data_IF_926141114370
#
_entry.id   IF_926141114370
#
_cell.length_a   1.000
_cell.length_b   1.000
_cell.length_c   1.000
_cell.angle_alpha   90.00
_cell.angle_beta   90.00
_cell.angle_gamma   90.00
#
_symmetry.space_group_name_H-M   'P 1'
#
loop_
_entity.id
_entity.type
_entity.pdbx_description
1 polymer ?
#
# COMPACT_ATOMS: atom_id res chain seq x y z
N UNK A 1 -6.89 11.63 -7.52
CA UNK A 1 -5.99 11.37 -7.73
C UNK A 1 -5.78 10.24 -6.82
N UNK A 2 -4.87 9.13 -6.97
CA UNK A 2 -3.91 8.00 -5.96
C UNK A 2 -3.28 7.67 -6.43
N UNK A 3 -2.34 6.42 -5.07
CA UNK A 3 -1.38 6.16 -5.35
C UNK A 3 -1.69 4.40 -4.80
N UNK A 4 -0.78 3.77 -5.18
CA UNK A 4 -0.60 2.48 -4.60
C UNK A 4 0.43 2.69 -3.72
N UNK A 5 -0.13 1.88 -2.12
CA UNK A 5 0.90 1.36 -1.17
C UNK A 5 0.95 0.28 -0.44
N UNK A 6 1.51 -0.53 -0.06
CA UNK A 6 2.06 -2.18 0.11
C UNK A 6 2.68 -1.68 1.68
N UNK A 7 1.10 -2.14 2.01
CA UNK A 7 1.13 -2.29 3.70
C UNK A 7 1.29 -3.36 4.31
N UNK A 8 2.10 -3.71 5.75
CA UNK A 8 2.78 -4.83 6.28
C UNK A 8 1.61 -6.25 6.52
N UNK A 9 1.87 -7.03 6.10
CA UNK A 9 0.44 -8.03 6.20
C UNK A 9 -0.02 -8.54 7.65
N UNK A 10 1.50 -8.49 8.49
CA UNK A 10 1.29 -8.84 9.89
C UNK A 10 0.92 -7.88 10.87
N UNK A 11 0.50 -6.32 9.97
CA UNK A 11 0.44 -5.17 10.70
C UNK A 11 1.66 -4.60 12.04
N UNK A 12 2.44 -5.16 12.05
CA UNK A 12 3.69 -4.78 12.52
C UNK A 12 3.81 -3.06 12.90
N UNK A 13 4.24 -2.39 14.56
CA UNK A 13 4.14 -1.10 14.11
C UNK A 13 5.34 -0.85 13.42
N UNK A 14 6.78 -1.86 13.32
CA UNK A 14 7.82 -1.56 13.31
C UNK A 14 8.25 -1.26 11.59
N UNK A 15 7.38 -1.79 11.00
CA UNK A 15 7.24 -1.72 9.33
C UNK A 15 6.69 -0.29 8.80
N UNK A 16 6.79 0.09 8.03
CA UNK A 16 6.45 1.66 7.20
C UNK A 16 5.84 0.99 5.86
N UNK A 17 5.02 2.16 5.68
CA UNK A 17 4.12 1.68 4.28
C UNK A 17 5.10 2.22 2.94
N UNK A 18 5.01 1.57 2.16
CA UNK A 18 5.45 1.56 1.03
C UNK A 18 5.38 2.19 -0.21
N UNK A 19 5.56 2.93 -0.95
CA UNK A 19 5.14 4.10 -1.87
C UNK A 19 5.08 2.64 -3.04
N UNK A 20 4.31 2.45 -3.90
CA UNK A 20 4.30 1.54 -4.75
C UNK A 20 4.44 2.09 -6.47
N UNK A 21 3.20 2.59 -6.39
CA UNK A 21 2.29 3.97 -7.76
C UNK A 21 2.32 5.23 -7.12
N UNK A 22 2.48 6.29 -7.95
CA UNK A 22 1.75 7.39 -7.90
C UNK A 22 1.14 8.49 -9.26
N UNK A 23 0.29 9.22 -8.58
CA UNK A 23 0.34 9.84 -10.23
C UNK A 23 -0.92 8.93 -10.85
N UNK A 24 -1.63 7.91 -9.99
CA UNK A 24 -2.73 6.96 -10.85
C UNK A 24 -4.04 8.02 -10.67
N UNK A 25 -4.76 8.56 -11.97
CA UNK A 25 -5.58 9.14 -12.39
C UNK A 25 -6.88 8.56 -11.87
N UNK A 26 -6.85 7.49 -12.51
CA UNK A 26 -8.27 6.76 -12.60
C UNK A 26 -8.23 5.40 -11.73
N UNK A 27 -9.40 5.61 -10.56
CA UNK A 27 -9.19 4.67 -9.54
C UNK A 27 -9.56 3.56 -10.32
N UNK A 28 -10.53 3.24 -11.45
CA UNK A 28 -10.58 1.81 -12.07
C UNK A 28 -9.25 1.18 -12.37
N UNK A 29 -8.64 1.82 -12.81
CA UNK A 29 -7.20 1.60 -13.35
C UNK A 29 -6.48 0.98 -12.28
N UNK A 30 -6.10 1.97 -11.20
CA UNK A 30 -5.84 1.92 -9.98
C UNK A 30 -6.22 0.14 -9.43
N UNK A 31 -7.46 0.21 -9.26
CA UNK A 31 -8.09 -1.08 -8.39
C UNK A 31 -7.78 -2.00 -9.38
N UNK A 32 -7.98 -2.01 -10.61
CA UNK A 32 -6.80 -3.34 -11.87
C UNK A 32 -5.32 -3.89 -11.40
N UNK A 33 -4.86 -2.57 -11.20
CA UNK A 33 -3.36 -2.91 -10.81
C UNK A 33 -2.89 -3.27 -9.48
N UNK A 34 -3.96 -2.95 -8.15
CA UNK A 34 -3.94 -3.59 -7.17
C UNK A 34 -4.44 -4.99 -7.11
N UNK A 35 -5.64 -5.62 -7.77
CA UNK A 35 -5.93 -6.87 -7.76
C UNK A 35 -4.95 -7.86 -8.45
N UNK A 36 -4.59 -6.80 -9.60
CA UNK A 36 -2.83 -7.86 -9.93
C UNK A 36 -1.52 -7.77 -9.38
N UNK A 37 -1.29 -6.63 -8.67
CA UNK A 37 0.17 -7.12 -7.31
C UNK A 37 -0.54 -7.53 -6.47
N UNK A 38 -2.02 -8.20 -6.13
CA UNK A 38 -2.50 -9.34 -5.15
C UNK A 38 -2.73 -10.82 -5.94
N UNK A 39 -2.46 -10.61 -7.00
CA UNK A 39 -3.01 -12.26 -7.78
C UNK A 39 -1.67 -13.15 -6.80
N UNK A 40 -2.45 -14.06 -6.25
CA UNK A 40 -1.91 -15.21 -5.98
C UNK A 40 -1.20 -14.97 -4.35
N UNK A 41 -1.60 -13.35 -3.81
CA UNK A 41 -1.56 -13.45 -2.56
C UNK A 41 -1.89 -13.89 -1.49
N UNK A 42 -1.20 -14.72 -0.14
CA UNK A 42 -1.68 -15.56 1.15
C UNK A 42 -1.40 -14.92 2.30
N UNK A 43 -2.01 -15.94 3.26
CA UNK A 43 -1.72 -15.36 4.42
C UNK A 43 -0.32 -14.97 4.51
N UNK A 44 0.78 -15.91 3.86
CA UNK A 44 2.02 -15.22 4.15
C UNK A 44 3.07 -14.75 3.25
N UNK A 45 2.30 -13.98 2.55
CA UNK A 45 2.61 -12.76 2.04
C UNK A 45 2.69 -11.66 2.56
N UNK A 46 4.25 -11.52 2.43
CA UNK A 46 4.36 -10.03 3.79
C UNK A 46 3.99 -8.96 3.06
N UNK A 47 3.25 -8.26 1.84
CA UNK A 47 2.78 -7.47 1.91
C UNK A 47 1.70 -7.31 1.20
N UNK A 48 0.37 -6.64 1.62
CA UNK A 48 -1.03 -6.18 0.89
C UNK A 48 -0.80 -4.84 0.02
N UNK A 49 -0.83 -5.01 -1.09
CA UNK A 49 -1.16 -3.50 -2.45
C UNK A 49 -3.01 -3.14 -1.64
N UNK A 50 -2.57 -1.87 -1.95
CA UNK A 50 -4.06 -0.66 -1.24
C UNK A 50 -4.00 0.06 -1.97
N UNK A 51 -5.05 0.66 -3.09
CA UNK A 51 -5.33 1.69 -3.47
C UNK A 51 -5.44 2.98 -2.31
N UNK A 52 -4.98 4.07 -2.61
CA UNK A 52 -5.25 5.11 -1.69
C UNK A 52 -5.13 6.41 -2.41
N UNK A 53 -5.99 7.81 -1.70
CA UNK A 53 -6.02 8.80 -2.16
C UNK A 53 -4.75 9.07 -2.33
N UNK A 54 -3.72 10.46 -2.75
CA UNK A 54 -2.93 10.67 -3.17
C UNK A 54 -2.73 11.70 -1.99
N UNK A 55 -3.74 12.15 -1.19
CA UNK A 55 -3.91 13.00 0.59
C UNK A 55 -3.13 12.27 1.05
N UNK A 56 -3.03 10.77 0.98
CA UNK A 56 -2.79 9.97 2.18
C UNK A 56 -1.51 9.59 2.92
N UNK A 57 -1.04 10.15 3.98
CA UNK A 57 -0.21 9.57 5.08
C UNK A 57 0.53 8.89 4.79
N UNK A 58 1.85 8.56 4.48
CA UNK A 58 2.25 6.97 4.02
C UNK A 58 2.57 6.48 6.09
N UNK A 59 2.37 5.76 6.53
CA UNK A 59 3.32 5.73 8.06
C UNK A 59 4.43 5.20 7.68
N UNK A 60 4.91 5.87 8.83
CA UNK A 60 6.49 5.64 8.84
C UNK A 60 6.91 4.62 9.94
N UNK A 61 6.25 3.74 10.29
CA UNK A 61 6.28 3.06 11.39
C UNK A 61 7.13 3.27 13.13
N UNK A 62 8.03 3.04 13.29
CA UNK A 62 8.01 3.96 14.84
C UNK A 62 8.89 5.33 14.56
N UNK A 63 9.22 5.48 13.33
CA UNK A 63 9.25 7.21 13.16
C UNK A 63 8.63 8.26 13.52
N UNK A 64 7.59 7.80 13.80
CA UNK A 64 6.37 8.66 14.00
C UNK A 64 6.25 8.79 15.71
N UNK A 65 6.88 8.46 16.23
CA UNK A 65 6.46 7.87 17.92
C UNK A 65 8.30 8.50 18.45
N UNK A 66 8.95 9.14 17.62
CA UNK A 66 10.17 9.84 18.12
C UNK A 66 9.88 11.58 18.30
#
# INVERSE_FOLDING_TARGET
MFKIIGKDNWDRETVADVLVADNIRSERDGKKMVDALNEGANDHTPRWHVLVPASHKLWRGMEEFI
#
